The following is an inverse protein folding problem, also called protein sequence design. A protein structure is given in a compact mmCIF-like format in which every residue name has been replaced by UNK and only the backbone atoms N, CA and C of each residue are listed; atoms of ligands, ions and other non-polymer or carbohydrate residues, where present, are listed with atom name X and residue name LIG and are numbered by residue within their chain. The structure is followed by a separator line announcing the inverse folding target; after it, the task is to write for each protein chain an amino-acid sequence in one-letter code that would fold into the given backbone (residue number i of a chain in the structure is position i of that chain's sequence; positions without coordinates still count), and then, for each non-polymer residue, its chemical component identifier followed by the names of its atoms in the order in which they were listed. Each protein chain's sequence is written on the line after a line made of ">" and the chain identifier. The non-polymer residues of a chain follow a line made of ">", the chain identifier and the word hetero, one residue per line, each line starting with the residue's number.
data_IF_319567663428
#
_entry.id   IF_319567663428
#
_cell.length_a   1.000
_cell.length_b   1.000
_cell.length_c   1.000
_cell.angle_alpha   90.00
_cell.angle_beta   90.00
_cell.angle_gamma   90.00
#
_symmetry.space_group_name_H-M   'P 1'
#
loop_
_entity.id
_entity.type
_entity.pdbx_description
1 polymer ?
#
# COMPACT_ATOMS: atom_id res chain seq x y z
N UNK A 1 15.05 6.75 -18.66
CA UNK A 1 13.15 6.16 -18.41
C UNK A 1 12.77 5.95 -17.83
N UNK A 2 11.16 6.52 -17.59
CA UNK A 2 10.65 6.92 -16.11
C UNK A 2 10.77 5.21 -15.98
N UNK A 3 9.87 5.23 -14.30
CA UNK A 3 9.92 3.71 -13.48
C UNK A 3 8.69 2.98 -13.89
N UNK A 4 7.62 3.55 -14.64
CA UNK A 4 6.60 3.01 -15.56
C UNK A 4 6.45 3.70 -16.60
N UNK A 5 5.22 3.38 -16.97
CA UNK A 5 4.76 3.83 -18.72
C UNK A 5 3.67 5.02 -18.23
N UNK A 6 3.54 6.59 -18.89
CA UNK A 6 2.42 6.97 -18.65
C UNK A 6 0.99 6.49 -18.56
N UNK A 7 0.56 5.66 -19.45
CA UNK A 7 -0.46 5.16 -18.85
C UNK A 7 -0.69 4.25 -17.73
N UNK A 8 -0.01 3.55 -17.19
CA UNK A 8 0.31 3.03 -15.90
C UNK A 8 0.09 4.26 -14.61
N UNK A 9 0.48 4.91 -14.73
CA UNK A 9 0.10 6.21 -13.99
C UNK A 9 -1.20 6.67 -13.70
N UNK A 10 -1.83 6.82 -14.95
CA UNK A 10 -2.79 7.24 -15.35
C UNK A 10 -4.33 5.89 -15.06
N UNK A 11 -4.09 4.88 -15.41
CA UNK A 11 -4.74 4.13 -14.45
C UNK A 11 -4.64 3.57 -13.13
N UNK A 12 -3.34 3.77 -12.43
CA UNK A 12 -3.77 4.60 -10.91
C UNK A 12 -4.32 5.36 -10.15
N UNK A 13 -3.93 6.45 -11.11
CA UNK A 13 -4.90 7.64 -10.69
C UNK A 13 -6.57 7.57 -10.73
N UNK A 14 -6.71 7.05 -12.25
CA UNK A 14 -8.13 6.52 -11.91
C UNK A 14 -8.39 5.43 -10.73
N UNK A 15 -7.59 4.63 -10.51
CA UNK A 15 -8.43 3.21 -9.42
C UNK A 15 -7.89 3.91 -8.32
N UNK A 16 -7.29 4.71 -7.53
CA UNK A 16 -7.66 5.39 -6.74
C UNK A 16 -8.57 6.50 -6.53
N UNK A 17 -9.07 7.07 -7.47
CA UNK A 17 -10.34 8.02 -7.26
C UNK A 17 -11.55 7.23 -7.40
N UNK A 18 -11.40 5.62 -7.70
CA UNK A 18 -12.33 4.97 -8.08
C UNK A 18 -12.97 4.69 -6.58
N UNK A 19 -14.55 4.92 -6.37
CA UNK A 19 -15.45 4.60 -5.07
C UNK A 19 -15.27 3.38 -4.82
N UNK A 20 -14.65 2.80 -5.08
CA UNK A 20 -14.58 1.09 -4.22
C UNK A 20 -13.31 1.19 -3.95
N UNK A 21 -12.02 2.01 -4.38
CA UNK A 21 -11.16 2.00 -3.49
C UNK A 21 -10.83 2.97 -2.36
N UNK A 22 -11.66 4.18 -2.49
CA UNK A 22 -11.85 5.43 -1.51
C UNK A 22 -12.34 4.56 0.06
N UNK A 23 -13.51 3.54 -0.81
CA UNK A 23 -14.03 2.84 0.37
C UNK A 23 -13.36 1.76 1.27
N UNK A 24 -12.61 0.92 0.68
CA UNK A 24 -11.83 0.21 1.01
C UNK A 24 -10.50 0.58 1.70
N UNK A 25 -10.65 1.82 1.32
CA UNK A 25 -9.03 2.95 2.37
C UNK A 25 -9.89 3.01 3.51
N UNK A 26 -10.88 3.78 3.70
CA UNK A 26 -11.74 4.27 4.45
C UNK A 26 -11.84 3.12 5.29
N UNK A 27 -12.53 2.16 5.14
CA UNK A 27 -12.92 1.35 6.17
C UNK A 27 -11.57 0.49 6.64
N UNK A 28 -10.15 -0.04 6.12
CA UNK A 28 -9.64 -0.68 6.75
C UNK A 28 -8.25 0.25 7.67
N UNK A 29 -7.98 1.75 7.28
CA UNK A 29 -6.96 2.81 7.11
C UNK A 29 -7.87 3.99 7.95
N UNK A 30 -8.92 4.03 8.22
CA UNK A 30 -10.02 5.17 8.30
C UNK A 30 -10.30 6.73 7.48
N UNK A 31 -9.37 6.38 6.88
CA UNK A 31 -8.70 7.88 5.56
C UNK A 31 -9.18 7.45 4.29
N UNK A 32 -9.21 8.55 3.10
CA UNK A 32 -9.37 8.21 2.00
C UNK A 32 -7.86 9.21 1.49
N UNK A 33 -7.13 7.73 0.56
CA UNK A 33 -5.73 8.43 0.25
C UNK A 33 -5.94 9.30 -0.55
N UNK A 34 -5.06 10.35 -1.14
CA UNK A 34 -4.39 11.77 -2.03
C UNK A 34 -4.57 10.77 -2.97
N UNK A 35 -5.19 11.54 -4.03
CA UNK A 35 -4.64 10.92 -5.58
C UNK A 35 -4.12 11.98 -5.99
N UNK A 36 -3.62 13.18 -5.41
CA UNK A 36 -2.71 14.36 -6.44
C UNK A 36 -1.64 13.82 -6.89
N UNK A 37 -0.86 13.30 -5.95
CA UNK A 37 0.86 12.55 -6.53
C UNK A 37 0.18 11.83 -8.04
N UNK A 38 -0.33 10.61 -7.74
CA UNK A 38 -0.53 10.46 -9.36
C UNK A 38 -0.79 11.37 -10.35
N UNK A 39 -2.19 12.07 -10.30
CA UNK A 39 -2.04 13.17 -11.33
C UNK A 39 -1.03 13.96 -11.96
N UNK A 40 -0.19 14.25 -10.89
CA UNK A 40 1.04 14.96 -10.75
C UNK A 40 2.19 13.91 -11.64
N UNK A 41 2.14 12.64 -11.32
CA UNK A 41 3.22 11.93 -11.82
C UNK A 41 2.80 11.87 -13.28
N UNK A 42 1.85 11.46 -13.77
CA UNK A 42 0.78 11.31 -15.15
C UNK A 42 1.62 12.28 -16.07
N UNK A 43 1.26 13.70 -15.48
CA UNK A 43 1.48 14.98 -16.10
C UNK A 43 2.59 15.14 -16.56
N UNK A 44 3.94 14.78 -15.48
CA UNK A 44 5.56 15.23 -15.61
C UNK A 44 5.50 13.52 -16.19
N UNK A 45 5.09 12.58 -16.59
CA UNK A 45 5.56 10.95 -17.70
C UNK A 45 5.16 11.71 -18.93
N UNK A 46 3.95 12.59 -19.16
CA UNK A 46 3.88 13.30 -20.49
C UNK A 46 4.30 14.18 -20.63
N UNK A 47 5.09 14.90 -19.90
CA UNK A 47 5.92 15.65 -20.06
C UNK A 47 7.03 15.45 -20.63
N UNK A 48 7.83 14.06 -19.65
CA UNK A 48 8.82 13.86 -20.33
C UNK A 48 8.99 13.02 -21.05
N UNK A 49 8.00 12.37 -21.94
CA UNK A 49 7.81 11.86 -23.42
C UNK A 49 7.80 12.90 -24.26
N UNK A 50 7.32 14.36 -24.12
CA UNK A 50 7.44 15.18 -24.98
C UNK A 50 8.89 15.88 -25.08
N UNK A 51 8.99 16.30 -23.78
CA UNK A 51 10.51 16.79 -23.79
C UNK A 51 11.54 16.31 -22.42
N UNK A 52 12.01 14.91 -22.96
CA UNK A 52 13.10 14.47 -21.95
C UNK A 52 13.77 15.21 -20.99
N UNK A 53 13.46 15.80 -19.88
CA UNK A 53 14.25 16.61 -18.92
C UNK A 53 14.80 15.99 -17.33
N UNK A 54 16.17 16.20 -17.32
CA UNK A 54 16.44 15.69 -16.04
C UNK A 54 15.36 15.40 -14.53
N UNK A 55 15.33 16.63 -14.30
CA UNK A 55 14.02 17.34 -13.27
C UNK A 55 12.72 16.32 -13.35
N UNK A 56 12.02 16.49 -14.75
CA UNK A 56 10.80 15.01 -14.46
C UNK A 56 11.08 13.92 -14.42
N UNK A 57 12.39 13.22 -14.44
CA UNK A 57 13.18 11.93 -14.43
C UNK A 57 13.25 12.00 -12.88
N UNK A 58 13.44 12.91 -12.18
CA UNK A 58 13.65 12.77 -11.10
C UNK A 58 12.75 13.00 -10.05
N UNK A 59 12.20 13.70 -10.46
CA UNK A 59 10.75 13.67 -9.95
C UNK A 59 9.65 12.49 -10.01
N UNK A 60 9.55 11.88 -10.98
CA UNK A 60 8.74 10.52 -10.89
C UNK A 60 9.63 9.53 -10.44
N UNK A 61 10.86 9.47 -10.20
CA UNK A 61 11.83 8.40 -9.51
C UNK A 61 12.02 8.69 -8.14
N UNK A 62 11.47 10.12 -7.61
CA UNK A 62 11.14 10.73 -6.19
C UNK A 62 9.90 9.89 -5.68
N UNK A 63 8.95 10.20 -6.53
CA UNK A 63 7.85 9.55 -5.98
C UNK A 63 7.35 8.40 -6.13
N UNK A 64 8.27 7.42 -6.94
CA UNK A 64 8.06 6.18 -6.71
C UNK A 64 8.78 5.30 -5.27
N UNK A 65 10.09 5.71 -5.09
CA UNK A 65 10.81 6.11 -4.25
C UNK A 65 10.04 6.26 -2.64
N UNK A 66 9.39 7.23 -2.71
CA UNK A 66 8.62 7.80 -1.78
C UNK A 66 7.49 6.51 -1.46
N UNK A 67 7.00 6.02 -2.49
CA UNK A 67 5.55 4.73 -2.20
C UNK A 67 6.29 3.52 -1.97
N UNK A 68 7.80 3.36 -2.10
CA UNK A 68 7.67 2.16 -1.76
C UNK A 68 8.28 2.22 -0.29
N UNK A 69 8.13 3.60 0.13
CA UNK A 69 9.10 3.73 1.52
C UNK A 69 7.95 3.50 2.41
N UNK A 70 6.57 4.13 1.58
CA UNK A 70 5.53 4.18 2.90
C UNK A 70 4.94 2.78 2.93
N UNK A 71 5.22 1.81 1.68
CA UNK A 71 4.72 0.36 2.02
C UNK A 71 5.19 -0.64 2.65
N UNK A 72 6.82 0.07 2.91
CA UNK A 72 7.90 -0.59 3.87
C UNK A 72 7.44 -0.53 5.67
N UNK A 73 6.56 0.85 5.80
CA UNK A 73 6.35 1.51 7.12
C UNK A 73 5.59 0.55 8.13
N UNK A 74 4.78 -0.77 7.41
CA UNK A 74 4.32 -1.51 8.18
C UNK A 74 4.64 -2.53 9.03
N UNK A 75 5.37 -2.79 10.03
CA UNK A 75 6.07 -3.43 10.49
C UNK A 75 4.82 -4.49 11.26
N UNK A 76 5.08 -5.93 10.86
CA UNK A 76 4.16 -6.64 10.93
C UNK A 76 4.21 -7.40 12.26
N UNK A 77 3.00 -7.48 12.94
CA UNK A 77 2.90 -7.44 14.09
C UNK A 77 2.72 -9.08 14.85
N UNK A 78 2.83 -10.18 13.73
CA UNK A 78 2.91 -11.31 13.35
C UNK A 78 4.78 -12.01 13.22
N UNK A 79 5.03 -12.42 13.64
CA UNK A 79 6.22 -13.11 12.69
C UNK A 79 5.76 -14.51 12.04
N UNK A 80 6.62 -14.50 11.18
CA UNK A 80 6.08 -15.66 9.91
C UNK A 80 6.58 -16.81 10.54
N UNK A 81 5.40 -17.66 10.55
CA UNK A 81 5.50 -18.54 11.39
C UNK A 81 6.05 -19.56 10.72
N UNK A 82 6.82 -20.86 10.97
CA UNK A 82 7.16 -21.87 10.19
C UNK A 82 7.09 -22.97 10.34
N UNK A 83 6.50 -23.51 11.46
CA UNK A 83 4.79 -24.39 11.96
C UNK A 83 4.23 -24.08 12.55
N UNK A 84 3.10 -24.57 12.82
CA UNK A 84 1.52 -24.32 13.05
C UNK A 84 2.62 -25.25 14.98
N UNK A 85 1.98 -24.31 15.92
CA UNK A 85 2.26 -24.66 17.51
C UNK A 85 1.72 -26.34 17.70
N UNK A 86 2.75 -26.95 18.13
CA UNK A 86 2.42 -28.23 18.45
C UNK A 86 1.46 -28.68 18.84
N UNK A 87 0.94 -27.97 19.54
CA UNK A 87 -1.23 -28.53 20.33
C UNK A 87 -1.97 -27.60 19.62
N UNK A 88 -2.00 -27.25 18.00
CA UNK A 88 -2.80 -27.13 17.45
C UNK A 88 -3.64 -27.80 17.23
N UNK A 89 -3.97 -29.10 17.18
CA UNK A 89 -4.69 -30.34 17.27
C UNK A 89 -5.28 -30.33 18.23
N UNK A 90 -4.71 -30.13 19.14
CA UNK A 90 -5.74 -30.45 20.90
C UNK A 90 -7.03 -29.82 20.74
N UNK A 91 -7.82 -30.91 21.28
CA UNK A 91 -9.94 -30.08 21.56
C UNK A 91 -9.40 -28.45 22.55
N UNK A 92 -10.24 -27.50 21.77
CA UNK A 92 -10.42 -26.28 22.55
C UNK A 92 -10.81 -26.84 24.09
N UNK A 93 -10.55 -26.46 25.44
CA UNK A 93 -10.85 -26.83 26.99
C UNK A 93 -11.39 -25.93 26.76
N UNK A 94 -13.22 -26.65 26.82
CA UNK A 94 -14.50 -26.64 27.09
C UNK A 94 -14.89 -26.30 28.49
N UNK A 95 -14.79 -24.80 28.53
CA UNK A 95 -14.93 -23.96 30.07
C UNK A 95 -13.76 -24.45 30.64
N UNK A 96 -13.54 -23.19 31.43
CA UNK A 96 -12.36 -22.65 32.34
C UNK A 96 -11.72 -21.47 32.45
N UNK A 97 -12.44 -20.19 32.50
CA UNK A 97 -11.39 -18.71 32.34
C UNK A 97 -10.14 -19.23 33.68
N UNK A 98 -9.15 -18.77 32.68
CA UNK A 98 -8.08 -18.62 34.35
C UNK A 98 -8.23 -17.46 35.33
N UNK A 99 -9.15 -16.47 35.43
CA UNK A 99 -9.73 -16.03 36.87
C UNK A 99 -10.91 -16.94 37.71
N UNK A 100 -10.91 -18.25 37.67
CA UNK A 100 -12.11 -18.65 38.23
C UNK A 100 -11.43 -19.00 39.24
N UNK A 101 -10.44 -18.80 40.12
CA UNK A 101 -9.43 -19.54 41.64
C UNK A 101 -9.01 -18.21 42.01
N UNK A 102 -9.52 -17.77 42.48
CA UNK A 102 -9.63 -16.91 44.02
C UNK A 102 -10.46 -17.15 45.07
#
# INVERSE_FOLDING_TARGET
>A
QPPRTCDDYWSEFRHCKSLWNRFHNYYAHGTSPSCGQWKEDYYSCREWEKNPGPETKESLQQSERNREAEQKKFTPVWDLRRDPPRDWHMPLHQGKSPDSQS
#
